data_IF_753691862610
#
_entry.id   IF_753691862610
#
_cell.length_a   1.000
_cell.length_b   1.000
_cell.length_c   1.000
_cell.angle_alpha   90.00
_cell.angle_beta   90.00
_cell.angle_gamma   90.00
#
_symmetry.space_group_name_H-M   'P 1'
#
loop_
_entity.id
_entity.type
_entity.pdbx_description
1 polymer ?
#
# COMPACT_ATOMS: atom_id res chain seq x y z
N UNK A 1 -6.21 -2.74 -22.64
CA UNK A 1 -5.41 -3.04 -21.67
C UNK A 1 -4.39 -2.02 -21.06
N UNK A 2 -4.45 -1.74 -19.88
CA UNK A 2 -3.63 -1.18 -18.93
C UNK A 2 -2.46 -1.96 -18.25
N UNK A 3 -1.08 -0.89 -18.27
CA UNK A 3 0.30 -1.11 -17.73
C UNK A 3 0.33 -1.86 -16.09
N UNK A 4 -0.93 -1.54 -14.91
CA UNK A 4 -1.12 -1.95 -14.15
C UNK A 4 -2.07 -3.49 -13.90
N UNK A 5 -1.70 -4.35 -14.25
CA UNK A 5 -2.09 -5.91 -13.95
C UNK A 5 -2.17 -6.72 -12.95
N UNK A 6 -1.48 -5.84 -11.64
CA UNK A 6 -0.81 -7.00 -10.38
C UNK A 6 -1.71 -8.11 -10.08
N UNK A 7 -3.08 -8.20 -9.88
CA UNK A 7 -3.94 -8.65 -9.35
C UNK A 7 -3.89 -10.19 -10.38
N UNK A 8 -4.04 -9.82 -11.80
CA UNK A 8 -4.24 -10.95 -12.73
C UNK A 8 -2.99 -11.40 -12.74
N UNK A 9 -2.07 -10.67 -12.61
CA UNK A 9 -0.28 -11.50 -12.74
C UNK A 9 -0.19 -12.38 -11.33
N UNK A 10 -0.94 -11.73 -10.48
CA UNK A 10 -0.41 -12.82 -8.93
C UNK A 10 -1.65 -13.73 -8.66
N UNK A 11 -2.87 -14.11 -9.40
CA UNK A 11 -3.36 -15.02 -9.87
C UNK A 11 -3.04 -16.10 -10.84
N UNK A 12 -2.59 -15.59 -11.59
CA UNK A 12 -1.59 -16.71 -12.48
C UNK A 12 -0.36 -16.82 -12.30
N UNK A 13 0.21 -16.49 -11.65
CA UNK A 13 1.79 -16.96 -11.15
C UNK A 13 1.37 -17.85 -9.84
N UNK A 14 0.02 -17.42 -9.19
CA UNK A 14 0.11 -18.75 -7.92
C UNK A 14 -0.29 -20.13 -8.45
N UNK A 15 -0.47 -20.49 -10.11
CA UNK A 15 -0.85 -21.72 -10.43
C UNK A 15 0.31 -22.18 -11.20
N UNK A 16 1.42 -21.10 -11.25
CA UNK A 16 2.90 -21.47 -11.99
C UNK A 16 2.51 -20.93 -13.60
N UNK A 17 1.23 -20.32 -14.45
CA UNK A 17 0.80 -19.99 -15.66
C UNK A 17 1.50 -18.55 -15.47
N UNK A 18 1.89 -18.21 -17.12
CA UNK A 18 2.33 -17.25 -17.28
C UNK A 18 1.54 -16.38 -17.75
N UNK A 19 1.52 -15.20 -17.19
CA UNK A 19 0.28 -13.69 -17.35
C UNK A 19 0.06 -13.61 -18.80
N UNK A 20 -0.96 -14.05 -19.02
CA UNK A 20 -1.64 -13.03 -20.38
C UNK A 20 -3.36 -12.72 -20.56
N UNK A 21 -3.51 -12.07 -20.84
CA UNK A 21 -4.90 -11.62 -21.53
C UNK A 21 -6.22 -12.93 -21.50
N UNK A 22 -5.52 -13.64 -22.37
CA UNK A 22 -6.11 -15.49 -22.84
C UNK A 22 -6.31 -16.36 -21.31
N UNK A 23 -4.85 -16.35 -20.98
CA UNK A 23 -4.99 -17.55 -19.47
C UNK A 23 -6.02 -16.04 -18.44
N UNK A 24 -5.98 -15.29 -18.37
CA UNK A 24 -6.53 -14.81 -17.26
C UNK A 24 -8.30 -14.93 -17.81
N UNK A 25 -8.64 -14.33 -19.03
CA UNK A 25 -9.88 -15.14 -19.89
C UNK A 25 -10.36 -16.09 -19.53
N UNK A 26 -9.59 -17.06 -19.62
CA UNK A 26 -9.89 -18.50 -19.46
C UNK A 26 -10.11 -18.88 -17.71
N UNK A 27 -9.71 -18.00 -16.85
CA UNK A 27 -9.59 -18.18 -15.66
C UNK A 27 -11.05 -17.97 -15.46
N UNK A 28 -11.25 -16.73 -15.59
CA UNK A 28 -13.19 -16.36 -15.72
C UNK A 28 -13.78 -17.15 -16.23
N UNK A 29 -13.64 -17.96 -17.48
CA UNK A 29 -14.49 -18.63 -17.91
C UNK A 29 -14.67 -19.90 -17.27
N UNK A 30 -13.74 -20.58 -16.56
CA UNK A 30 -14.03 -21.39 -15.84
C UNK A 30 -14.26 -21.23 -14.90
N UNK A 31 -14.75 -20.42 -14.08
CA UNK A 31 -15.48 -20.14 -12.96
C UNK A 31 -15.01 -20.53 -11.94
N UNK A 32 -13.91 -20.53 -11.78
CA UNK A 32 -13.12 -21.30 -10.30
C UNK A 32 -13.28 -19.89 -9.19
N UNK A 33 -13.45 -20.09 -8.01
CA UNK A 33 -13.17 -18.88 -7.08
C UNK A 33 -12.17 -19.07 -5.89
N UNK A 34 -11.51 -18.19 -5.59
CA UNK A 34 -10.97 -18.13 -4.10
C UNK A 34 -11.38 -16.86 -3.25
N UNK A 35 -10.76 -17.17 -1.91
CA UNK A 35 -11.24 -15.63 -1.53
C UNK A 35 -10.15 -14.83 -1.12
N UNK A 36 -10.81 -13.73 -1.29
CA UNK A 36 -9.69 -12.63 -1.12
C UNK A 36 -9.95 -11.54 -0.10
N UNK A 37 -8.54 -11.24 0.82
CA UNK A 37 -8.84 -10.26 1.76
C UNK A 37 -8.54 -9.07 1.03
N UNK A 38 -9.48 -7.89 1.73
CA UNK A 38 -9.97 -6.60 1.55
C UNK A 38 -8.82 -5.61 2.28
N UNK A 39 -8.08 -4.57 2.12
CA UNK A 39 -8.05 -3.80 3.22
C UNK A 39 -8.46 -2.39 2.89
N UNK A 40 -9.28 -2.21 4.29
CA UNK A 40 -9.55 -1.22 4.95
C UNK A 40 -9.37 0.36 5.52
N UNK A 41 -9.19 0.68 4.77
CA UNK A 41 -7.85 1.88 4.73
C UNK A 41 -8.82 3.03 5.02
N UNK A 42 -8.51 3.59 6.19
CA UNK A 42 -9.34 4.77 7.05
C UNK A 42 -7.95 6.56 7.11
N UNK A 43 -8.52 7.53 6.85
CA UNK A 43 -7.55 8.36 7.03
C UNK A 43 -8.68 9.21 7.74
N UNK A 44 -9.07 10.24 8.65
CA UNK A 44 -9.95 10.81 9.15
C UNK A 44 -10.99 10.02 8.90
N UNK A 45 -11.94 10.44 8.52
CA UNK A 45 -13.58 10.89 8.18
C UNK A 45 -13.43 9.70 6.87
N UNK A 46 -12.33 10.29 6.03
CA UNK A 46 -12.61 9.28 4.83
C UNK A 46 -12.41 7.35 4.82
N UNK A 47 -13.12 6.79 4.63
CA UNK A 47 -13.18 5.16 4.26
C UNK A 47 -13.30 4.66 3.13
N UNK A 48 -12.31 4.10 2.27
CA UNK A 48 -12.22 3.30 1.55
C UNK A 48 -11.48 1.73 1.10
N UNK A 49 -11.64 1.00 0.01
CA UNK A 49 -10.88 -0.55 0.21
C UNK A 49 -9.67 -0.40 -0.67
N UNK A 50 -9.28 -1.14 -0.64
CA UNK A 50 -8.12 -1.34 -1.42
C UNK A 50 -8.20 -3.29 -1.59
N UNK A 51 -7.27 -3.47 -2.46
CA UNK A 51 -7.14 -4.93 -2.90
C UNK A 51 -6.25 -5.34 -3.87
N UNK A 52 -4.86 -4.34 -4.18
CA UNK A 52 -4.10 -4.62 -4.38
C UNK A 52 -2.86 -4.28 -3.35
N UNK A 53 -2.55 -3.11 -2.94
CA UNK A 53 -1.39 -2.28 -2.25
C UNK A 53 -2.16 -0.75 -2.18
N UNK A 54 -0.78 -0.20 -0.91
CA UNK A 54 -0.45 1.10 -0.75
C UNK A 54 0.83 1.54 -0.61
N UNK A 55 0.99 2.57 -1.92
CA UNK A 55 2.60 2.85 -1.95
C UNK A 55 2.97 4.25 -1.27
N UNK A 56 4.25 4.56 -0.68
CA UNK A 56 4.38 6.14 -0.48
C UNK A 56 5.96 6.00 -0.44
N UNK A 57 6.65 7.01 -0.97
CA UNK A 57 7.94 6.83 -1.55
C UNK A 57 8.23 7.10 -2.66
N UNK A 58 9.51 5.97 -2.50
CA UNK A 58 10.08 6.00 -3.67
C UNK A 58 9.37 5.30 -5.05
N UNK A 59 8.76 4.19 -4.43
CA UNK A 59 7.75 3.56 -5.52
C UNK A 59 6.44 4.30 -5.61
N UNK A 60 6.10 4.76 -4.79
CA UNK A 60 4.66 5.00 -5.39
C UNK A 60 5.22 7.01 -6.23
N UNK A 61 6.43 7.29 -6.26
CA UNK A 61 6.75 8.50 -7.10
C UNK A 61 7.25 8.09 -8.73
N UNK A 62 7.73 6.64 -8.83
CA UNK A 62 8.25 6.05 -9.92
C UNK A 62 6.59 5.91 -10.64
N UNK A 63 5.44 4.74 -9.84
CA UNK A 63 3.94 4.68 -10.45
C UNK A 63 3.79 5.75 -10.93
N UNK A 64 3.58 7.26 -10.15
CA UNK A 64 2.75 8.10 -10.34
C UNK A 64 3.22 9.06 -11.43
N UNK A 65 4.77 9.21 -11.30
CA UNK A 65 5.44 10.24 -12.05
C UNK A 65 6.05 9.75 -13.23
N UNK A 66 5.86 8.67 -13.62
CA UNK A 66 6.00 7.72 -14.89
C UNK A 66 5.06 7.97 -15.57
N UNK A 67 3.94 8.27 -15.13
CA UNK A 67 2.99 8.23 -16.36
C UNK A 67 2.88 9.49 -17.59
N UNK A 68 4.24 10.25 -17.35
CA UNK A 68 4.55 10.91 -18.41
C UNK A 68 5.19 10.49 -19.51
N UNK A 69 5.82 9.22 -19.28
CA UNK A 69 6.27 8.28 -19.89
C UNK A 69 5.49 7.34 -20.08
N UNK A 70 4.22 6.86 -20.05
CA UNK A 70 3.35 6.28 -20.64
C UNK A 70 3.73 5.91 -22.14
N UNK A 71 3.86 6.42 -23.05
CA UNK A 71 4.35 5.92 -24.35
C UNK A 71 4.95 4.84 -24.52
N UNK A 72 6.17 4.57 -23.15
CA UNK A 72 7.30 3.59 -23.44
C UNK A 72 6.60 2.02 -22.50
N UNK A 73 5.19 2.04 -22.32
CA UNK A 73 4.71 0.99 -21.75
C UNK A 73 5.03 1.02 -20.57
N UNK A 74 5.43 -0.32 -19.81
CA UNK A 74 5.95 -0.94 -19.10
C UNK A 74 6.99 -0.42 -18.68
N UNK A 75 8.34 -0.19 -20.13
CA UNK A 75 9.54 0.10 -19.69
C UNK A 75 9.98 1.77 -19.13
N UNK A 76 8.34 2.65 -18.70
CA UNK A 76 8.39 3.62 -18.27
C UNK A 76 8.89 3.42 -16.76
N UNK A 77 8.93 2.19 -16.07
CA UNK A 77 8.98 1.99 -14.87
C UNK A 77 10.74 2.09 -14.43
N UNK A 78 10.98 1.11 -15.62
CA UNK A 78 12.78 0.86 -15.10
C UNK A 78 13.31 2.24 -15.24
N UNK A 79 12.78 2.97 -16.63
CA UNK A 79 13.62 4.35 -17.37
C UNK A 79 13.54 5.19 -16.05
N UNK A 80 12.64 5.60 -15.27
CA UNK A 80 12.02 6.40 -14.63
C UNK A 80 12.51 6.09 -13.08
N UNK A 81 12.88 4.78 -12.46
CA UNK A 81 13.38 4.12 -11.42
C UNK A 81 15.26 4.83 -11.58
N UNK A 82 15.92 4.32 -12.73
CA UNK A 82 16.72 5.06 -13.23
C UNK A 82 17.40 6.63 -12.58
N UNK A 83 16.01 7.24 -13.28
CA UNK A 83 16.12 8.75 -12.70
C UNK A 83 16.32 8.84 -11.46
N UNK A 84 15.26 8.47 -10.47
CA UNK A 84 15.19 8.44 -8.90
C UNK A 84 16.00 7.98 -8.45
N UNK A 85 17.01 7.09 -8.62
CA UNK A 85 17.98 6.18 -7.77
C UNK A 85 18.82 7.59 -8.15
N UNK A 86 19.42 8.01 -9.25
CA UNK A 86 20.23 9.12 -9.74
C UNK A 86 19.43 10.49 -8.50
N UNK A 87 18.82 10.62 -8.50
CA UNK A 87 18.10 11.99 -7.43
C UNK A 87 17.06 11.45 -6.68
N UNK A 88 17.74 10.73 -5.42
CA UNK A 88 16.67 10.30 -4.54
C UNK A 88 16.61 10.73 -3.81
N UNK A 89 15.12 10.84 -3.35
CA UNK A 89 14.51 11.94 -2.25
C UNK A 89 14.51 10.71 -1.22
N UNK A 90 14.59 11.43 -0.17
CA UNK A 90 14.12 10.42 1.19
C UNK A 90 12.82 11.42 2.50
N UNK A 91 12.01 10.69 3.00
CA UNK A 91 10.60 10.97 3.55
C UNK A 91 10.60 11.36 4.80
N UNK A 92 10.32 12.09 5.74
CA UNK A 92 10.17 11.44 7.01
C UNK A 92 8.91 11.02 7.31
N UNK A 93 8.30 9.93 8.33
CA UNK A 93 7.66 9.80 8.54
C UNK A 93 7.36 8.78 9.47
N UNK A 94 6.14 8.28 10.63
CA UNK A 94 6.07 7.62 11.51
C UNK A 94 5.20 6.09 10.88
N UNK A 95 5.57 4.84 11.29
CA UNK A 95 5.22 3.91 10.93
C UNK A 95 4.58 3.02 11.72
N UNK A 96 3.16 2.77 12.32
CA UNK A 96 3.00 1.80 13.38
C UNK A 96 2.19 0.25 12.73
N UNK A 97 2.85 -0.60 13.34
CA UNK A 97 1.89 -1.54 12.92
C UNK A 97 1.84 -2.94 14.17
N UNK A 98 0.70 -3.61 13.72
CA UNK A 98 0.43 -4.81 14.66
C UNK A 98 1.05 -6.21 13.80
N UNK A 99 2.20 -6.38 14.27
CA UNK A 99 2.71 -7.58 13.77
C UNK A 99 1.64 -9.47 13.65
N UNK A 100 2.24 -10.01 12.93
CA UNK A 100 1.74 -11.09 12.75
C UNK A 100 2.76 -11.82 13.16
N UNK A 101 2.21 -13.21 13.51
CA UNK A 101 2.92 -14.26 14.49
C UNK A 101 4.45 -14.71 13.83
N UNK A 102 5.46 -14.37 14.29
CA UNK A 102 6.51 -14.54 13.76
C UNK A 102 7.47 -13.41 13.34
N UNK A 103 6.92 -11.92 13.50
CA UNK A 103 7.34 -10.76 13.23
C UNK A 103 7.21 -9.59 14.18
N UNK A 104 7.04 -10.29 15.47
CA UNK A 104 7.26 -9.45 17.11
C UNK A 104 8.52 -8.96 16.91
N UNK A 105 9.68 -9.22 16.52
CA UNK A 105 11.02 -8.79 16.60
C UNK A 105 11.33 -7.62 16.36
N UNK A 106 10.77 -7.19 15.23
CA UNK A 106 10.18 -5.93 14.93
C UNK A 106 9.79 -4.91 15.16
N UNK A 107 10.63 -3.67 15.12
CA UNK A 107 9.82 -2.10 15.74
C UNK A 107 10.21 -2.39 16.94
N UNK A 108 10.15 -0.63 17.94
CA UNK A 108 9.87 -0.95 18.99
C UNK A 108 8.68 -0.50 19.82
N UNK A 109 8.35 -1.43 20.77
CA UNK A 109 6.92 -1.40 21.49
C UNK A 109 6.46 0.03 21.64
N UNK A 110 5.12 0.40 21.29
CA UNK A 110 4.31 1.36 21.73
C UNK A 110 3.91 1.21 23.22
N UNK A 111 4.37 1.87 23.87
CA UNK A 111 3.64 2.42 25.14
C UNK A 111 2.19 2.65 24.77
N UNK A 112 1.43 1.84 25.72
CA UNK A 112 -0.22 2.11 25.15
C UNK A 112 -0.43 3.44 26.33
N UNK A 113 -0.29 4.57 26.17
CA UNK A 113 -0.83 5.28 26.84
C UNK A 113 -2.39 5.48 26.51
N UNK A 114 -3.34 5.41 27.12
CA UNK A 114 -5.09 5.20 26.88
C UNK A 114 -5.36 6.33 26.51
N UNK A 115 -4.70 7.31 26.04
CA UNK A 115 -5.26 8.54 25.96
C UNK A 115 -5.06 9.26 24.53
N UNK A 116 -4.19 8.38 23.79
CA UNK A 116 -4.14 8.70 22.62
C UNK A 116 -3.97 7.98 21.09
N UNK A 117 -4.64 6.50 21.63
CA UNK A 117 -5.44 5.69 20.33
C UNK A 117 -7.11 6.34 20.53
N UNK A 118 -7.17 7.37 19.54
CA UNK A 118 -8.29 8.25 19.41
C UNK A 118 -9.65 6.56 18.85
N UNK A 119 -10.57 7.02 19.94
CA UNK A 119 -11.68 6.45 19.72
C UNK A 119 -12.31 6.41 18.05
N UNK A 120 -11.62 5.96 17.60
CA UNK A 120 -12.50 5.87 15.86
C UNK A 120 -13.82 4.86 16.55
N UNK A 121 -14.70 5.80 17.03
CA UNK A 121 -16.29 5.24 17.29
C UNK A 121 -17.01 5.90 15.95
N UNK A 122 -16.78 4.70 14.55
CA UNK A 122 -18.27 4.36 13.94
C UNK A 122 -19.31 4.93 14.70
N UNK A 123 -19.69 6.05 14.74
CA UNK A 123 -21.26 6.06 15.69
C UNK A 123 -22.15 5.49 15.62
N UNK A 124 -22.49 4.45 16.23
CA UNK A 124 -24.15 3.60 16.09
C UNK A 124 -24.73 4.69 17.44
N UNK A 125 -25.31 5.52 17.36
CA UNK A 125 -26.85 5.66 17.70
C UNK A 125 -27.25 7.39 17.31
N UNK A 126 -28.48 7.24 16.37
CA UNK A 126 -29.06 8.15 15.51
C UNK A 126 -29.58 9.62 16.50
N UNK A 127 -28.99 10.83 16.06
CA UNK A 127 -29.91 11.71 16.21
C UNK A 127 -29.76 12.90 14.83
N UNK A 128 -31.16 12.34 14.31
CA UNK A 128 -31.50 13.19 12.60
C UNK A 128 -31.04 15.11 13.15
N UNK A 129 -30.21 15.12 12.48
CA UNK A 129 -30.46 17.07 11.66
C UNK A 129 -30.04 16.81 10.02
N UNK A 130 -30.88 17.24 9.02
CA UNK A 130 -30.40 17.42 7.74
C UNK A 130 -29.21 17.90 7.10
N UNK A 131 -28.52 17.07 6.18
CA UNK A 131 -28.11 17.05 5.70
C UNK A 131 -27.65 15.60 4.61
N UNK A 132 -28.84 15.11 3.80
CA UNK A 132 -28.67 14.05 3.13
C UNK A 132 -27.33 13.98 2.39
N UNK A 133 -26.74 12.94 2.94
CA UNK A 133 -25.70 12.23 2.22
C UNK A 133 -25.95 10.53 2.40
N UNK A 134 -26.98 10.25 1.28
CA UNK A 134 -27.17 8.82 1.60
C UNK A 134 -26.30 7.68 1.11
N UNK A 135 -25.41 7.28 2.69
CA UNK A 135 -24.64 6.09 2.37
C UNK A 135 -25.15 4.65 1.95
N UNK A 136 -25.65 4.87 0.96
CA UNK A 136 -25.75 3.71 -0.30
C UNK A 136 -24.52 3.12 -0.15
N UNK A 137 -23.76 2.70 0.72
CA UNK A 137 -23.36 1.78 0.60
C UNK A 137 -21.89 0.23 1.84
N UNK A 138 -21.22 -0.52 1.48
CA UNK A 138 -20.81 -0.94 2.38
C UNK A 138 -19.89 -0.52 3.16
N UNK A 139 -19.88 -0.62 4.64
CA UNK A 139 -19.32 0.15 5.46
C UNK A 139 -18.44 -0.87 6.49
N UNK A 140 -18.00 -1.78 6.03
CA UNK A 140 -17.01 -2.50 6.90
C UNK A 140 -17.21 -2.96 7.80
N UNK A 141 -16.55 -4.48 8.32
CA UNK A 141 -16.60 -4.72 9.58
C UNK A 141 -15.97 -3.45 10.34
N UNK A 142 -15.78 -3.28 11.77
CA UNK A 142 -15.55 -2.54 12.89
C UNK A 142 -14.36 -3.31 13.47
N UNK A 143 -12.81 -3.30 13.16
CA UNK A 143 -11.63 -3.46 14.03
C UNK A 143 -11.39 -2.99 15.06
N UNK A 144 -11.66 -3.87 16.23
CA UNK A 144 -11.41 -3.44 17.52
C UNK A 144 -10.27 -3.56 17.77
N UNK A 145 -9.38 -2.54 17.75
CA UNK A 145 -7.99 -2.24 17.44
C UNK A 145 -7.17 -2.19 19.44
N UNK A 146 -8.00 -2.41 20.10
CA UNK A 146 -7.75 -2.78 21.77
C UNK A 146 -7.15 -3.52 21.80
N UNK A 147 -5.95 -3.44 23.09
CA UNK A 147 -4.85 -4.34 23.50
C UNK A 147 -4.16 -5.04 22.32
N UNK A 148 -3.88 -4.06 21.43
CA UNK A 148 -3.20 -4.71 20.86
C UNK A 148 -1.75 -4.16 20.57
N UNK A 149 -0.60 -5.37 20.58
CA UNK A 149 0.62 -5.19 20.98
C UNK A 149 1.36 -4.41 19.69
N UNK A 150 0.89 -2.41 19.67
CA UNK A 150 1.30 -1.94 18.10
C UNK A 150 3.16 -1.74 18.14
N UNK A 151 3.75 -2.09 16.93
CA UNK A 151 4.99 -2.00 17.13
C UNK A 151 5.29 -0.67 16.39
N UNK A 152 6.46 0.25 16.62
CA UNK A 152 6.75 1.44 15.58
C UNK A 152 8.13 1.34 14.90
N UNK A 153 8.14 1.69 13.98
CA UNK A 153 9.26 2.29 13.02
C UNK A 153 9.31 3.80 12.85
N UNK A 154 10.44 4.62 13.59
CA UNK A 154 10.38 6.11 12.65
C UNK A 154 11.45 6.37 11.40
N UNK A 155 11.07 6.91 10.56
CA UNK A 155 11.92 7.59 9.63
C UNK A 155 13.14 8.21 9.77
N UNK A 156 13.84 8.43 8.65
CA UNK A 156 13.75 8.83 7.35
C UNK A 156 13.77 7.29 6.39
N UNK A 157 12.41 7.81 5.32
CA UNK A 157 12.31 6.44 4.77
C UNK A 157 12.46 6.68 2.80
N UNK A 158 13.04 5.64 2.75
CA UNK A 158 13.03 5.79 0.81
C UNK A 158 12.15 5.20 0.36
N UNK A 159 11.13 4.34 0.91
CA UNK A 159 10.00 3.79 0.76
C UNK A 159 9.41 2.97 1.53
N UNK A 160 8.05 3.12 1.64
CA UNK A 160 7.34 1.94 2.21
C UNK A 160 6.19 1.60 1.27
N UNK A 161 5.61 0.61 1.47
CA UNK A 161 4.52 -0.21 0.78
C UNK A 161 3.70 -1.03 1.64
N UNK A 162 2.49 -1.30 0.88
CA UNK A 162 1.47 -3.08 2.10
C UNK A 162 0.87 -3.38 0.68
N UNK A 163 0.62 -4.33 1.07
CA UNK A 163 0.22 -5.55 0.39
C UNK A 163 -0.79 -6.35 0.37
N UNK A 164 -2.19 -6.41 -0.74
CA UNK A 164 -2.61 -7.99 -0.39
C UNK A 164 -2.28 -9.17 -0.86
N UNK A 165 -1.49 -8.50 -2.34
CA UNK A 165 -1.30 -9.61 -3.22
C UNK A 165 0.49 -9.34 -3.64
N UNK A 166 0.98 -10.53 -4.18
CA UNK A 166 2.51 -10.83 -4.59
C UNK A 166 2.48 -9.39 -5.81
N UNK A 167 1.98 -8.98 -6.69
CA UNK A 167 2.44 -8.36 -7.77
C UNK A 167 1.78 -7.39 -7.98
N UNK A 168 2.59 -6.27 -7.48
CA UNK A 168 1.59 -4.87 -8.43
C UNK A 168 1.50 -4.56 -9.53
N UNK A 169 2.23 -4.87 -10.58
CA UNK A 169 2.47 -5.35 -12.45
C UNK A 169 3.02 -6.33 -12.33
N UNK A 170 3.02 -6.10 -13.46
CA UNK A 170 3.87 -7.50 -14.79
C UNK A 170 5.33 -7.86 -14.46
N UNK A 171 5.83 -6.72 -14.05
CA UNK A 171 7.86 -7.08 -13.77
C UNK A 171 7.79 -6.64 -12.29
N UNK A 172 6.93 -6.25 -11.21
CA UNK A 172 6.87 -6.05 -9.76
C UNK A 172 6.37 -6.89 -9.30
N UNK A 173 7.06 -7.53 -8.30
CA UNK A 173 6.84 -8.55 -7.34
C UNK A 173 6.88 -7.36 -6.21
N UNK A 174 5.89 -6.97 -5.71
CA UNK A 174 6.62 -6.24 -4.84
C UNK A 174 5.86 -6.88 -3.24
N UNK A 175 5.63 -7.82 -2.95
CA UNK A 175 5.19 -8.36 -1.67
C UNK A 175 5.07 -10.23 -2.01
N UNK A 176 5.73 -10.61 -2.37
CA UNK A 176 6.91 -12.10 -2.72
C UNK A 176 5.66 -13.51 -1.67
N UNK A 177 5.79 -12.60 -0.60
CA UNK A 177 5.27 -13.73 0.79
C UNK A 177 3.55 -13.70 0.59
N UNK A 178 2.98 -12.87 0.36
CA UNK A 178 1.71 -12.01 0.36
C UNK A 178 0.93 -13.44 0.04
N UNK A 179 -0.25 -13.82 0.73
CA UNK A 179 -1.16 -14.40 0.09
C UNK A 179 -2.80 -13.90 -0.02
N UNK A 180 -3.58 -14.14 -0.68
CA UNK A 180 -4.79 -14.03 -0.82
C UNK A 180 -6.04 -13.66 0.14
N UNK A 181 -5.58 -14.73 1.24
CA UNK A 181 -6.30 -14.85 2.29
C UNK A 181 -5.92 -15.48 3.82
N UNK A 182 -4.85 -14.72 4.08
CA UNK A 182 -4.47 -14.99 5.31
C UNK A 182 -4.41 -14.05 6.68
N UNK A 183 -5.64 -13.28 6.22
CA UNK A 183 -5.79 -12.29 7.37
C UNK A 183 -4.60 -11.42 7.40
N UNK A 184 -4.23 -11.48 6.94
CA UNK A 184 -2.54 -10.28 7.37
C UNK A 184 -2.04 -9.43 6.28
N UNK A 185 -1.42 -8.15 6.25
CA UNK A 185 -1.06 -7.41 4.81
C UNK A 185 0.44 -7.77 5.03
N UNK A 186 0.96 -7.45 4.09
CA UNK A 186 2.44 -7.29 3.48
C UNK A 186 3.19 -6.39 3.52
N UNK A 187 3.94 -5.97 4.52
CA UNK A 187 4.50 -4.31 4.67
C UNK A 187 5.87 -4.51 4.53
N UNK A 188 6.42 -3.52 3.24
CA UNK A 188 7.94 -3.64 3.05
C UNK A 188 8.52 -2.31 3.29
N UNK A 189 9.59 -2.08 3.37
CA UNK A 189 9.89 -0.78 4.44
C UNK A 189 11.31 -0.40 3.90
N UNK A 190 11.72 0.28 3.15
CA UNK A 190 13.10 0.48 2.60
C UNK A 190 13.36 1.76 3.27
N UNK A 191 14.43 1.66 3.64
CA UNK A 191 15.70 3.37 4.48
C UNK A 191 16.88 3.24 3.85
N UNK A 192 17.20 4.12 4.46
CA UNK A 192 18.61 4.87 3.37
C UNK A 192 19.22 3.45 3.40
N UNK A 193 20.18 3.60 1.78
CA UNK A 193 20.57 2.34 1.06
C UNK A 193 21.65 3.27 0.40
N UNK A 194 23.04 2.47 -0.18
CA UNK A 194 23.52 3.04 -1.30
C UNK A 194 22.93 3.13 -2.63
N UNK A 195 23.06 3.88 -3.38
CA UNK A 195 22.49 3.94 -4.77
C UNK A 195 22.59 2.74 -5.68
N UNK A 196 23.41 2.52 -5.69
CA UNK A 196 23.71 0.76 -6.30
C UNK A 196 23.35 0.09 -5.73
N UNK A 197 22.95 -0.22 -4.25
CA UNK A 197 22.23 -1.19 -3.55
C UNK A 197 20.64 -0.95 -3.81
N UNK A 198 20.67 0.17 -3.69
CA UNK A 198 19.29 0.52 -4.35
C UNK A 198 18.61 0.05 -5.46
N UNK A 199 19.65 0.35 -6.59
CA UNK A 199 19.37 0.17 -8.21
C UNK A 199 19.08 -1.47 -8.09
N UNK A 200 20.40 -2.49 -7.48
CA UNK A 200 20.30 -3.83 -7.44
C UNK A 200 19.11 -4.49 -6.73
N UNK A 201 17.92 -3.63 -5.91
CA UNK A 201 16.86 -3.65 -5.35
C UNK A 201 16.02 -3.79 -6.47
N UNK A 202 16.14 -2.66 -7.17
CA UNK A 202 14.72 -2.40 -7.96
C UNK A 202 14.69 -3.19 -9.47
N UNK A 203 16.06 -3.74 -9.77
CA UNK A 203 16.10 -4.77 -10.50
C UNK A 203 16.14 -6.17 -10.63
N UNK A 204 15.67 -6.45 -9.36
CA UNK A 204 15.18 -7.37 -8.29
C UNK A 204 13.61 -7.72 -7.75
N UNK A 205 13.34 -6.77 -8.33
CA UNK A 205 11.55 -6.77 -8.30
C UNK A 205 10.79 -7.54 -9.18
N UNK A 206 11.37 -8.29 -10.20
CA UNK A 206 10.70 -8.91 -10.78
C UNK A 206 10.66 -10.20 -10.93
N UNK A 207 11.47 -11.07 -9.64
CA UNK A 207 11.39 -12.39 -9.28
C UNK A 207 11.62 -12.46 -7.68
N UNK A 208 11.16 -10.76 -6.85
CA UNK A 208 10.59 -10.81 -5.84
C UNK A 208 12.07 -10.90 -4.68
N UNK A 209 13.41 -11.27 -5.37
CA UNK A 209 14.51 -11.77 -4.56
C UNK A 209 14.74 -10.43 -4.00
N UNK A 210 14.87 -9.08 -4.36
CA UNK A 210 15.21 -8.08 -3.40
C UNK A 210 14.97 -8.09 -1.94
N UNK A 211 13.62 -8.68 -1.41
CA UNK A 211 13.64 -8.98 0.19
C UNK A 211 14.23 -9.71 1.02
N UNK A 212 15.67 -10.26 0.04
CA UNK A 212 16.49 -10.86 1.14
C UNK A 212 17.68 -9.75 0.99
N UNK A 213 17.50 -8.80 0.88
CA UNK A 213 18.33 -7.78 0.90
C UNK A 213 18.91 -7.20 2.54
N UNK A 214 19.88 -6.71 2.91
CA UNK A 214 19.80 -6.28 4.67
C UNK A 214 19.17 -4.88 4.43
N UNK A 215 18.88 -4.24 3.46
CA UNK A 215 17.79 -2.55 3.26
C UNK A 215 16.52 -3.21 3.36
N UNK A 216 16.07 -4.28 3.23
CA UNK A 216 14.89 -4.24 2.94
C UNK A 216 14.27 -4.99 4.03
N UNK A 217 13.13 -4.61 5.06
CA UNK A 217 12.61 -5.00 6.18
C UNK A 217 11.09 -5.67 5.41
N UNK A 218 10.95 -6.42 5.94
CA UNK A 218 9.98 -7.66 5.26
C UNK A 218 8.91 -7.92 6.43
N UNK A 219 7.94 -7.18 6.58
CA UNK A 219 6.75 -7.40 7.97
C UNK A 219 5.37 -8.04 7.18
N UNK A 220 5.07 -9.15 7.91
CA UNK A 220 3.46 -9.32 7.81
C UNK A 220 2.92 -8.80 8.97
N UNK A 221 1.99 -8.74 8.49
CA UNK A 221 1.14 -7.61 9.71
C UNK A 221 -0.05 -7.39 9.98
N UNK A 222 -1.18 -7.33 10.96
CA UNK A 222 -2.26 -7.44 11.17
C UNK A 222 -3.19 -6.53 10.90
N UNK A 223 -2.24 -4.86 11.17
CA UNK A 223 -2.76 -3.90 11.15
C UNK A 223 -1.81 -3.08 10.83
N UNK A 224 -2.00 -2.18 10.26
CA UNK A 224 -0.84 -0.76 9.86
C UNK A 224 -1.47 0.75 9.60
N UNK A 225 -0.05 1.47 10.35
CA UNK A 225 -0.62 2.67 10.37
C UNK A 225 0.53 3.72 9.81
N UNK A 226 0.06 4.50 8.63
CA UNK A 226 1.34 5.44 8.55
C UNK A 226 1.15 6.90 8.51
N UNK A 227 1.83 7.52 8.75
CA UNK A 227 1.81 9.37 8.99
C UNK A 227 3.06 9.44 8.18
N UNK A 228 2.49 10.02 6.93
CA UNK A 228 3.64 10.57 5.94
C UNK A 228 3.87 11.74 5.97
N UNK A 229 4.92 11.96 5.93
CA UNK A 229 6.15 13.27 6.74
C UNK A 229 6.64 13.89 5.18
N UNK A 230 7.31 14.94 5.24
CA UNK A 230 7.59 16.04 4.34
C UNK A 230 9.27 15.58 3.76
N UNK A 231 9.53 15.65 2.80
CA UNK A 231 10.82 15.28 2.13
C UNK A 231 11.87 16.05 2.93
N UNK A 232 12.88 15.19 3.34
CA UNK A 232 14.30 15.44 4.12
C UNK A 232 14.95 16.33 3.06
N UNK A 233 15.14 17.74 3.77
CA UNK A 233 15.95 18.70 2.92
C UNK A 233 14.87 19.79 2.26
N UNK A 234 13.49 19.38 2.28
CA UNK A 234 12.76 20.78 1.54
C UNK A 234 11.11 20.34 2.07
N UNK A 235 10.79 20.96 3.14
CA UNK A 235 10.09 20.69 4.30
C UNK A 235 8.28 21.50 3.97
N UNK A 236 8.72 21.81 2.26
CA UNK A 236 7.55 22.73 1.48
C UNK A 236 6.46 21.15 0.76
N UNK A 237 7.50 20.06 0.71
CA UNK A 237 7.04 19.16 -0.07
C UNK A 237 6.87 17.62 0.45
N UNK A 238 6.35 17.21 -0.01
CA UNK A 238 5.62 15.91 0.35
C UNK A 238 6.11 14.45 -0.54
N UNK A 239 5.86 13.38 0.11
CA UNK A 239 5.68 12.29 -0.87
C UNK A 239 4.62 12.11 -1.41
N UNK A 240 4.25 11.41 -2.53
CA UNK A 240 2.89 11.14 -2.89
C UNK A 240 2.61 9.78 -2.31
N UNK A 241 1.20 9.36 -1.96
CA UNK A 241 0.89 8.48 -1.41
C UNK A 241 -0.56 7.85 -2.33
N UNK A 242 -0.34 6.65 -2.83
CA UNK A 242 -0.52 5.88 -4.10
C UNK A 242 -1.42 4.63 -3.45
N UNK A 243 -2.94 4.23 -3.89
CA UNK A 243 -3.28 2.83 -3.31
C UNK A 243 -3.69 2.24 -4.78
N UNK A 244 -3.45 1.24 -5.12
CA UNK A 244 -4.07 0.78 -6.34
C UNK A 244 -3.69 1.01 -7.74
N UNK A 245 -2.99 2.00 -8.16
CA UNK A 245 -2.45 2.80 -8.98
C UNK A 245 -2.99 4.30 -8.98
N UNK A 246 -3.77 4.68 -8.09
CA UNK A 246 -4.57 5.81 -8.16
C UNK A 246 -4.03 6.82 -7.03
N UNK A 247 -3.61 7.77 -6.52
CA UNK A 247 -3.24 8.87 -6.32
C UNK A 247 -4.09 9.20 -5.22
N UNK A 248 -3.82 8.83 -3.88
CA UNK A 248 -5.09 9.52 -2.58
C UNK A 248 -4.29 10.64 -1.95
N UNK A 249 -2.82 11.06 -2.35
CA UNK A 249 -2.41 12.02 -1.14
C UNK A 249 -1.38 12.56 -1.36
N UNK A 250 -1.33 13.88 -1.53
CA UNK A 250 -0.14 14.85 -1.64
C UNK A 250 0.52 15.35 -0.38
N UNK A 251 1.61 15.62 -0.13
CA UNK A 251 1.75 16.26 0.84
C UNK A 251 2.93 17.90 0.48
N UNK A 252 3.06 18.14 -0.64
CA UNK A 252 2.90 20.01 -1.22
C UNK A 252 1.81 20.38 -0.62
N UNK A 253 2.50 21.17 0.22
CA UNK A 253 1.41 22.14 0.99
C UNK A 253 1.34 23.83 -0.02
N UNK A 254 1.64 23.63 -1.40
CA UNK A 254 1.86 24.96 -2.14
C UNK A 254 0.66 24.83 -3.28
N UNK A 255 0.29 23.41 -3.91
CA UNK A 255 -0.91 23.01 -5.05
C UNK A 255 -1.88 22.45 -4.89
N UNK A 256 -2.77 23.07 -3.54
CA UNK A 256 -3.68 22.77 -3.41
C UNK A 256 -4.84 22.79 -4.09
N UNK A 257 -4.12 24.27 -4.70
CA UNK A 257 -5.65 24.90 -4.86
C UNK A 257 -6.13 24.43 -6.31
N UNK A 258 -5.48 23.57 -7.35
CA UNK A 258 -5.74 23.14 -8.98
C UNK A 258 -6.22 22.01 -9.03
N UNK A 259 -6.29 21.20 -8.31
CA UNK A 259 -7.17 19.79 -8.83
C UNK A 259 -7.61 19.16 -7.36
N UNK A 260 -8.19 19.49 -6.75
CA UNK A 260 -8.43 19.15 -5.50
C UNK A 260 -10.10 18.48 -5.29
N UNK A 261 -10.49 18.06 -5.98
CA UNK A 261 -11.82 17.72 -5.70
C UNK A 261 -11.86 16.37 -5.18
N UNK A 262 -10.49 15.57 -5.13
CA UNK A 262 -10.94 14.34 -5.09
C UNK A 262 -9.45 13.77 -3.59
N UNK A 263 -8.32 14.70 -3.84
CA UNK A 263 -7.36 13.96 -3.05
C UNK A 263 -7.28 14.39 -1.48
N UNK A 264 -6.61 13.59 -0.61
CA UNK A 264 -6.52 13.65 0.89
C UNK A 264 -5.45 14.23 0.65
N UNK A 265 -5.02 15.23 1.56
CA UNK A 265 -4.13 15.76 1.88
C UNK A 265 -2.82 15.18 3.35
N UNK A 266 -1.72 15.63 3.28
CA UNK A 266 -1.30 15.31 4.37
C UNK A 266 -2.06 15.90 6.06
N UNK A 267 -2.15 14.56 6.73
CA UNK A 267 -2.98 15.31 7.87
C UNK A 267 -3.19 13.83 9.10
N UNK A 268 -4.38 13.50 9.29
CA UNK A 268 -4.44 12.46 10.03
C UNK A 268 -3.98 11.01 9.71
N UNK A 269 -3.59 9.98 10.29
CA UNK A 269 -2.73 8.85 10.01
C UNK A 269 -3.17 8.21 9.54
N UNK A 270 -3.27 7.70 8.23
CA UNK A 270 -3.48 7.00 7.26
C UNK A 270 -3.58 5.35 7.72
N UNK A 271 -4.59 4.63 7.98
CA UNK A 271 -5.03 3.46 9.11
C UNK A 271 -5.75 2.56 8.38
N UNK A 272 -5.09 1.69 7.86
CA UNK A 272 -5.05 0.31 7.35
C UNK A 272 -5.37 -0.70 8.14
N UNK A 273 -6.52 -2.03 8.10
CA UNK A 273 -6.74 -3.04 9.04
C UNK A 273 -7.26 -3.84 7.34
N UNK A 274 -6.99 -5.42 7.23
CA UNK A 274 -7.68 -6.89 7.04
C UNK A 274 -8.51 -6.87 6.92
N UNK A 275 -9.15 -7.42 6.50
CA UNK A 275 -11.09 -7.68 6.44
C UNK A 275 -10.72 -8.86 5.02
N UNK A 276 -10.98 -10.30 6.35
CA UNK A 276 -10.12 -11.54 5.86
C UNK A 276 -11.56 -12.25 4.86
N UNK A 277 -11.04 -12.44 3.51
CA UNK A 277 -11.80 -13.06 2.69
C UNK A 277 -13.02 -12.60 2.57
N UNK A 278 -13.14 -11.41 2.61
CA UNK A 278 -14.64 -10.23 2.31
C UNK A 278 -14.79 -10.79 0.94
N UNK A 279 -14.06 -10.11 0.18
CA UNK A 279 -14.33 -10.87 -1.46
C UNK A 279 -13.88 -12.28 -2.10
N UNK A 280 -14.54 -12.52 -2.95
CA UNK A 280 -14.79 -13.30 -3.55
C UNK A 280 -14.12 -12.99 -5.20
N UNK A 281 -12.87 -13.97 -5.87
CA UNK A 281 -12.43 -13.49 -7.17
C UNK A 281 -12.65 -14.19 -7.91
N UNK A 282 -12.94 -14.21 -9.22
CA UNK A 282 -12.28 -15.66 -10.30
C UNK A 282 -10.62 -16.00 -10.43
N UNK A 283 -10.16 -17.25 -10.60
CA UNK A 283 -9.30 -17.29 -9.81
C UNK A 283 -8.79 -18.87 -11.43
N UNK A 284 -7.77 -18.93 -11.43
CA UNK A 284 -7.27 -20.20 -11.82
C UNK A 284 -7.54 -21.30 -10.65
N UNK A 285 -7.61 -22.72 -11.10
CA UNK A 285 -7.71 -23.51 -10.57
C UNK A 285 -6.90 -23.97 -8.69
#
# INVERSE_FOLDING_TARGET
>A
MGSGNGMAKSLLDSVGDLYSVCNATFAVIRGYKRSLDITTVLQGEMKFFSILMLTWGLVADIDIESEKYRWMGSARFDFYSLLRVMNLRRYHGHVQFVPAPGYESYGEPVKQDSSCMGKTILTEQGQINNAKVQSCGYLGPVASLDGLEWRSIDGPFVSVWINNVPWAGEDAMLAPEAKFSDGCLDAVIIRECPKSALLALMLKMSDGSYVKSPYVTYLKVKAFRLEPGQRVGNPSKGGIVDSDGEVIARGDRANDAKHQDNLMSYGPPIQMTVDPGLATIFSPR
#
